data_IF_364203623196
#
_entry.id   IF_364203623196
#
_cell.length_a   1.000
_cell.length_b   1.000
_cell.length_c   1.000
_cell.angle_alpha   90.00
_cell.angle_beta   90.00
_cell.angle_gamma   90.00
#
_symmetry.space_group_name_H-M   'P 1'
#
loop_
_entity.id
_entity.type
_entity.pdbx_description
1 polymer ?
#
# COMPACT_ATOMS: atom_id res chain seq x y z
N UNK A 1 -16.26 17.48 -35.07
CA UNK A 1 -16.23 15.93 -34.22
C UNK A 1 -17.78 15.47 -34.17
N UNK A 2 -18.43 14.79 -34.28
CA UNK A 2 -19.54 14.23 -34.85
C UNK A 2 -20.53 14.54 -33.24
N UNK A 3 -21.62 14.56 -33.48
CA UNK A 3 -23.27 14.41 -32.55
C UNK A 3 -22.69 13.09 -31.59
N UNK A 4 -22.64 11.72 -32.36
CA UNK A 4 -22.48 10.85 -31.99
C UNK A 4 -21.69 10.31 -31.20
N UNK A 5 -20.31 10.66 -31.32
CA UNK A 5 -18.85 10.94 -30.81
C UNK A 5 -18.94 11.18 -29.56
N UNK A 6 -19.57 12.95 -29.49
CA UNK A 6 -19.91 13.66 -28.26
C UNK A 6 -21.03 12.33 -27.25
N UNK A 7 -21.99 12.11 -28.32
CA UNK A 7 -22.95 11.24 -27.22
C UNK A 7 -22.47 9.57 -26.44
N UNK A 8 -21.34 9.32 -27.28
CA UNK A 8 -20.59 8.17 -26.76
C UNK A 8 -19.44 8.31 -25.70
N UNK A 9 -19.00 9.16 -26.00
CA UNK A 9 -17.65 9.77 -24.72
C UNK A 9 -18.89 10.47 -23.51
N UNK A 10 -20.07 11.55 -23.65
CA UNK A 10 -20.70 11.39 -22.44
C UNK A 10 -21.28 10.06 -21.97
N UNK A 11 -22.05 9.06 -22.64
CA UNK A 11 -22.40 8.12 -21.76
C UNK A 11 -21.34 7.35 -21.01
N UNK A 12 -20.08 6.76 -21.52
CA UNK A 12 -18.75 6.65 -21.08
C UNK A 12 -18.37 7.35 -20.07
N UNK A 13 -18.38 8.61 -19.89
CA UNK A 13 -18.23 9.22 -18.40
C UNK A 13 -19.25 9.14 -17.35
N UNK A 14 -20.61 9.19 -17.86
CA UNK A 14 -21.44 8.87 -16.62
C UNK A 14 -21.42 7.68 -16.33
N UNK A 15 -21.33 6.44 -17.32
CA UNK A 15 -21.25 5.40 -16.89
C UNK A 15 -20.34 4.80 -15.76
N UNK A 16 -18.76 5.81 -16.48
CA UNK A 16 -17.73 4.99 -15.32
C UNK A 16 -17.71 6.18 -14.07
N UNK A 17 -18.13 7.34 -14.13
CA UNK A 17 -18.48 8.05 -13.08
C UNK A 17 -19.26 7.41 -12.02
N UNK A 18 -20.48 7.40 -12.52
CA UNK A 18 -21.76 6.41 -11.63
C UNK A 18 -21.27 5.21 -10.93
N UNK A 19 -20.22 4.58 -11.89
CA UNK A 19 -19.92 2.71 -11.51
C UNK A 19 -18.67 3.08 -9.91
N UNK A 20 -18.21 4.47 -10.29
CA UNK A 20 -16.60 4.63 -9.48
C UNK A 20 -17.41 5.56 -8.26
N UNK A 21 -18.48 6.43 -8.00
CA UNK A 21 -18.71 6.50 -6.95
C UNK A 21 -19.77 5.85 -6.19
N UNK A 22 -20.43 4.92 -7.29
CA UNK A 22 -21.12 3.30 -6.47
C UNK A 22 -20.36 2.65 -5.66
N UNK A 23 -18.96 2.30 -6.47
CA UNK A 23 -17.86 1.96 -5.51
C UNK A 23 -17.32 2.19 -4.44
N UNK A 24 -17.25 3.78 -4.53
CA UNK A 24 -16.62 4.78 -3.32
C UNK A 24 -17.06 4.39 -2.37
N UNK A 25 -18.28 4.75 -2.75
CA UNK A 25 -19.61 4.83 -1.51
C UNK A 25 -19.54 3.63 -0.65
N UNK A 26 -19.63 2.35 -1.72
CA UNK A 26 -18.97 1.24 -0.95
C UNK A 26 -17.83 0.72 0.15
N UNK A 27 -16.96 1.29 -0.51
CA UNK A 27 -15.44 1.49 -0.19
C UNK A 27 -15.66 1.79 1.31
N UNK A 28 -16.10 3.32 1.45
CA UNK A 28 -16.61 3.86 2.60
C UNK A 28 -17.42 3.36 3.24
N UNK A 29 -18.13 3.24 3.54
CA UNK A 29 -19.46 2.60 4.61
C UNK A 29 -18.88 1.07 4.76
N UNK A 30 -17.53 0.13 4.00
CA UNK A 30 -17.52 -1.05 4.47
C UNK A 30 -15.99 -0.67 4.84
N UNK A 31 -15.74 -0.02 5.18
CA UNK A 31 -14.03 -0.01 5.61
C UNK A 31 -13.87 -0.66 6.58
N UNK A 32 -12.89 -0.95 7.31
CA UNK A 32 -12.28 -1.73 8.76
C UNK A 32 -12.64 -0.61 9.67
N UNK A 33 -13.25 -0.69 11.18
CA UNK A 33 -13.82 0.40 11.55
C UNK A 33 -12.55 0.29 12.78
N UNK A 34 -12.24 1.65 12.74
CA UNK A 34 -11.36 1.80 14.04
C UNK A 34 -11.90 2.15 15.28
N UNK A 35 -11.69 0.90 16.37
CA UNK A 35 -12.64 0.75 17.31
C UNK A 35 -12.20 2.03 18.85
N UNK A 36 -13.13 2.80 18.95
CA UNK A 36 -13.20 3.84 20.21
C UNK A 36 -12.09 2.99 21.22
N UNK A 37 -11.82 1.83 21.93
CA UNK A 37 -11.59 1.26 22.77
C UNK A 37 -11.29 -0.75 22.14
N UNK A 38 -9.73 -0.25 22.45
CA UNK A 38 -9.13 -1.84 22.68
C UNK A 38 -9.22 -2.40 23.63
N UNK A 39 -10.05 -3.60 24.18
CA UNK A 39 -9.94 -3.92 25.50
C UNK A 39 -9.20 -5.29 25.55
N UNK A 40 -8.71 -6.05 26.85
CA UNK A 40 -8.28 -6.85 27.08
C UNK A 40 -9.43 -7.87 27.58
N UNK A 41 -9.04 -9.52 27.48
CA UNK A 41 -10.46 -10.39 27.82
C UNK A 41 -10.82 -10.10 29.10
N UNK A 42 -9.90 -9.56 30.32
CA UNK A 42 -10.50 -9.07 31.39
C UNK A 42 -11.07 -7.53 31.58
N UNK A 43 -11.77 -7.01 30.58
CA UNK A 43 -11.76 -5.71 30.37
C UNK A 43 -11.07 -4.41 30.40
N UNK A 44 -9.65 -4.15 30.81
CA UNK A 44 -9.12 -3.39 30.77
C UNK A 44 -8.20 -2.43 29.37
N UNK A 45 -8.11 -1.72 29.56
CA UNK A 45 -8.07 -1.00 28.55
C UNK A 45 -6.09 -0.96 27.69
N UNK A 46 -6.61 -1.62 26.73
CA UNK A 46 -4.70 -1.98 26.39
C UNK A 46 -4.37 -0.52 25.28
N UNK A 47 -5.43 -0.41 24.52
CA UNK A 47 -5.26 1.18 23.59
C UNK A 47 -6.60 1.88 23.10
N UNK A 48 -6.58 3.05 22.44
CA UNK A 48 -7.75 3.43 21.86
C UNK A 48 -7.54 3.77 20.56
N UNK A 49 -8.63 4.14 19.84
CA UNK A 49 -9.42 4.51 18.43
C UNK A 49 -8.11 6.18 18.57
N UNK A 50 -7.70 6.61 19.53
CA UNK A 50 -6.75 7.99 19.45
C UNK A 50 -5.41 7.53 19.13
N UNK A 51 -5.11 5.95 19.64
CA UNK A 51 -3.67 6.16 19.59
C UNK A 51 -3.09 5.55 18.28
N UNK A 52 -4.12 4.59 17.58
CA UNK A 52 -4.21 4.58 16.53
C UNK A 52 -3.90 5.47 15.40
N UNK A 53 -4.66 6.69 15.32
CA UNK A 53 -4.82 8.07 14.26
C UNK A 53 -3.34 8.69 15.20
N UNK A 54 -2.93 8.22 15.85
CA UNK A 54 -1.91 9.04 16.97
C UNK A 54 -0.56 8.41 15.49
N UNK A 55 -0.57 7.01 15.81
CA UNK A 55 0.68 5.85 15.27
C UNK A 55 0.66 6.25 13.58
N UNK A 56 -0.78 6.38 12.89
CA UNK A 56 -0.71 6.65 11.60
C UNK A 56 -0.14 7.94 11.35
N UNK A 57 -0.35 9.10 12.30
CA UNK A 57 0.51 10.27 12.20
C UNK A 57 1.89 10.18 12.71
N UNK A 58 2.39 9.39 13.28
CA UNK A 58 3.83 8.87 13.33
C UNK A 58 4.47 8.19 11.68
N UNK A 59 3.65 7.17 11.57
CA UNK A 59 3.63 6.77 10.11
C UNK A 59 4.13 7.84 9.08
N UNK A 60 3.30 8.71 8.71
CA UNK A 60 3.59 9.75 7.76
C UNK A 60 4.43 10.56 8.44
N UNK A 61 4.40 10.98 9.03
CA UNK A 61 5.66 12.27 9.66
C UNK A 61 7.43 11.68 9.36
N UNK A 62 7.34 10.43 9.66
CA UNK A 62 8.88 10.26 9.13
C UNK A 62 8.67 9.49 7.74
N UNK A 63 7.46 9.86 7.20
CA UNK A 63 8.10 9.08 5.47
C UNK A 63 7.96 7.52 5.86
N UNK A 64 7.31 7.13 6.45
CA UNK A 64 7.68 5.48 6.14
C UNK A 64 7.05 4.79 5.15
N UNK A 65 5.84 5.34 4.42
CA UNK A 65 5.58 4.65 3.35
C UNK A 65 6.46 4.73 2.06
N UNK A 66 7.53 5.87 2.14
CA UNK A 66 8.68 6.40 1.19
C UNK A 66 9.54 5.09 1.46
N UNK A 67 9.72 4.14 2.88
CA UNK A 67 10.40 3.13 3.24
C UNK A 67 10.43 1.58 3.30
N UNK A 68 9.08 1.09 3.19
CA UNK A 68 8.33 0.26 3.64
C UNK A 68 6.90 0.17 3.10
N UNK A 69 5.77 -0.64 3.44
CA UNK A 69 4.58 -0.59 2.90
C UNK A 69 3.19 -0.45 4.04
N UNK A 70 2.54 0.20 3.68
CA UNK A 70 0.77 -0.21 4.62
C UNK A 70 0.26 -1.03 3.93
N UNK A 71 -1.10 -2.18 4.38
CA UNK A 71 -1.31 -2.90 2.98
C UNK A 71 -0.56 -3.04 1.40
N UNK A 72 0.54 -3.17 1.70
CA UNK A 72 0.73 -3.15 0.07
C UNK A 72 1.28 -2.33 -0.75
N UNK A 73 0.75 -1.04 0.03
CA UNK A 73 1.19 0.17 -0.40
C UNK A 73 2.30 1.22 -0.14
N UNK A 74 3.14 1.29 -0.46
CA UNK A 74 4.78 2.27 -0.21
C UNK A 74 5.74 1.82 -1.42
N UNK A 75 7.19 1.95 0.00
CA UNK A 75 8.01 1.48 -1.15
C UNK A 75 8.19 0.00 -0.05
N UNK A 76 9.73 -0.55 -1.23
CA UNK A 76 9.59 -1.92 -1.20
C UNK A 76 11.36 -2.08 -0.37
N UNK A 77 12.13 -0.87 -0.09
CA UNK A 77 12.88 -1.17 1.04
C UNK A 77 13.28 -1.93 2.45
N UNK A 78 12.07 -1.58 2.69
CA UNK A 78 11.53 -1.76 4.58
C UNK A 78 10.94 -2.99 4.19
N UNK A 79 9.94 -3.25 5.55
CA UNK A 79 9.05 -4.66 4.84
C UNK A 79 7.35 -4.04 5.21
N UNK A 80 6.74 -4.71 4.69
CA UNK A 80 5.33 -4.03 4.74
C UNK A 80 4.79 -4.70 6.17
N UNK A 81 4.15 -3.35 6.66
CA UNK A 81 4.34 -3.06 8.50
C UNK A 81 3.19 -3.59 8.96
N UNK A 82 2.01 -3.95 7.90
CA UNK A 82 0.91 -5.09 7.96
C UNK A 82 1.35 -6.32 8.09
N UNK A 83 2.17 -7.03 7.13
CA UNK A 83 2.41 -8.09 7.03
C UNK A 83 3.23 -9.14 8.07
N UNK A 84 4.45 -7.81 8.29
CA UNK A 84 5.87 -7.90 9.21
C UNK A 84 5.06 -7.75 10.40
N UNK A 85 3.85 -7.37 10.87
CA UNK A 85 3.14 -7.25 12.19
C UNK A 85 2.50 -8.72 12.17
N UNK A 86 1.35 -9.08 11.21
CA UNK A 86 0.70 -10.20 11.12
C UNK A 86 2.08 -11.79 11.54
N UNK A 87 2.47 -11.40 10.90
CA UNK A 87 3.97 -12.55 10.80
C UNK A 87 4.70 -12.59 11.88
N UNK A 88 5.12 -11.77 13.25
CA UNK A 88 5.94 -11.57 13.95
C UNK A 88 4.76 -12.00 15.54
N UNK A 89 3.41 -11.02 15.25
CA UNK A 89 2.07 -11.92 16.46
C UNK A 89 1.90 -13.33 16.05
N UNK A 90 1.65 -13.52 14.83
CA UNK A 90 1.57 -14.90 14.61
C UNK A 90 2.54 -16.39 15.70
N UNK A 91 3.87 -15.75 14.97
CA UNK A 91 5.11 -16.54 15.92
C UNK A 91 5.11 -16.53 17.42
N UNK A 92 4.78 -15.42 17.78
CA UNK A 92 5.01 -14.95 18.85
C UNK A 92 3.94 -15.81 20.05
N UNK A 93 2.47 -15.59 19.73
CA UNK A 93 1.19 -16.40 19.90
C UNK A 93 1.69 -18.08 19.58
N UNK A 94 2.34 -18.41 18.57
CA UNK A 94 2.48 -19.96 18.50
C UNK A 94 3.50 -20.36 19.70
N UNK A 95 4.85 -19.32 20.03
CA UNK A 95 5.91 -19.64 21.01
C UNK A 95 5.27 -19.21 22.16
N UNK A 96 4.58 -18.71 22.68
CA UNK A 96 4.02 -18.79 24.28
C UNK A 96 2.81 -20.04 24.51
N UNK A 97 2.30 -19.79 23.43
CA UNK A 97 1.37 -21.11 23.59
C UNK A 97 1.76 -22.58 23.71
N UNK A 98 2.83 -22.79 22.59
CA UNK A 98 3.47 -24.28 22.65
C UNK A 98 5.00 -24.23 24.01
N UNK A 99 5.25 -23.22 24.73
CA UNK A 99 6.06 -23.29 25.80
C UNK A 99 5.25 -23.34 27.12
N UNK A 100 3.81 -22.89 26.81
CA UNK A 100 2.89 -22.89 28.10
C UNK A 100 2.65 -24.54 28.13
N UNK A 101 1.82 -24.90 27.03
CA UNK A 101 1.37 -26.04 26.98
C UNK A 101 1.92 -27.98 26.78
N UNK A 102 3.45 -27.20 26.06
CA UNK A 102 4.74 -28.85 26.01
C UNK A 102 5.87 -28.20 26.58
N UNK A 103 6.03 -27.19 27.10
CA UNK A 103 7.36 -26.62 27.71
C UNK A 103 8.27 -26.68 26.52
N UNK A 104 8.33 -26.49 24.86
CA UNK A 104 8.73 -26.50 23.91
C UNK A 104 9.14 -25.01 23.08
N UNK A 105 9.35 -24.59 22.49
CA UNK A 105 9.67 -23.60 21.46
C UNK A 105 8.31 -24.31 20.76
N UNK A 106 7.86 -23.84 19.52
CA UNK A 106 7.16 -23.93 18.38
C UNK A 106 7.68 -24.76 17.19
N UNK A 107 8.61 -24.04 17.50
CA UNK A 107 9.86 -25.01 16.30
C UNK A 107 10.29 -26.73 16.47
N UNK A 108 10.19 -27.08 17.75
CA UNK A 108 10.42 -27.94 18.67
C UNK A 108 9.45 -29.12 18.83
N UNK A 109 8.20 -28.81 18.42
CA UNK A 109 7.20 -29.41 18.31
C UNK A 109 6.91 -30.58 17.09
N UNK A 110 5.92 -31.71 17.27
CA UNK A 110 5.98 -32.67 16.05
C UNK A 110 4.91 -31.92 15.31
N UNK A 111 4.68 -32.28 14.00
CA UNK A 111 3.52 -31.73 13.23
C UNK A 111 2.70 -31.88 13.76
N UNK A 112 2.07 -32.69 14.20
CA UNK A 112 0.46 -32.81 14.82
C UNK A 112 -0.01 -31.79 15.50
N UNK A 113 1.29 -31.28 16.37
CA UNK A 113 1.07 -30.34 17.55
C UNK A 113 1.03 -28.95 16.81
N UNK A 114 1.91 -28.78 15.75
CA UNK A 114 2.16 -27.50 14.94
C UNK A 114 0.99 -27.52 14.68
N UNK A 115 0.63 -28.16 13.78
CA UNK A 115 -0.75 -27.94 12.99
C UNK A 115 -2.13 -27.35 13.88
N UNK A 116 -1.96 -28.67 15.12
CA UNK A 116 -2.86 -28.25 15.95
C UNK A 116 -3.37 -26.59 16.59
N UNK A 117 -1.83 -26.30 16.79
CA UNK A 117 -1.69 -24.81 17.35
C UNK A 117 -2.17 -23.69 15.97
N UNK A 118 -1.82 -24.16 14.90
CA UNK A 118 -1.89 -23.49 13.52
C UNK A 118 -3.47 -23.12 13.49
N UNK A 119 -3.87 -24.34 13.81
CA UNK A 119 -5.77 -24.11 13.40
C UNK A 119 -6.06 -23.73 14.58
N UNK A 120 -5.88 -23.28 15.85
CA UNK A 120 -6.37 -23.06 17.44
C UNK A 120 -6.21 -21.06 16.99
N UNK A 121 -4.74 -20.58 16.39
CA UNK A 121 -4.41 -19.43 16.25
C UNK A 121 -5.31 -18.86 14.91
N UNK A 122 -5.34 -19.61 14.19
CA UNK A 122 -5.95 -19.03 12.95
C UNK A 122 -7.53 -19.08 12.91
N UNK A 123 -8.27 -19.77 14.03
CA UNK A 123 -9.73 -19.09 14.52
C UNK A 123 -9.63 -18.59 15.38
N UNK A 124 -8.96 -18.21 16.13
CA UNK A 124 -9.14 -16.99 16.86
C UNK A 124 -8.49 -15.83 16.12
N UNK A 125 -7.45 -15.57 15.37
CA UNK A 125 -6.97 -14.31 14.72
C UNK A 125 -7.99 -14.00 13.60
N UNK A 126 -8.70 -14.75 13.12
CA UNK A 126 -10.14 -14.46 12.23
C UNK A 126 -11.04 -14.14 13.01
N UNK A 127 -12.16 -14.53 13.84
CA UNK A 127 -12.91 -14.06 14.96
C UNK A 127 -12.98 -12.74 14.89
N UNK A 128 -13.99 -12.23 14.71
CA UNK A 128 -14.39 -11.09 14.48
C UNK A 128 -14.97 -10.61 15.56
N UNK A 129 -14.32 -9.65 17.23
CA UNK A 129 -14.51 -9.46 18.23
C UNK A 129 -14.76 -7.94 18.40
N UNK A 130 -15.06 -7.04 17.45
CA UNK A 130 -15.30 -5.65 17.51
C UNK A 130 -17.09 -5.63 17.61
N UNK A 131 -17.36 -5.23 18.86
CA UNK A 131 -18.90 -4.51 18.93
C UNK A 131 -19.03 -3.63 18.19
N UNK A 132 -19.83 -3.22 16.95
CA UNK A 132 -20.38 -1.96 16.72
C UNK A 132 -21.24 -0.80 17.51
N UNK A 133 -22.29 -1.46 18.37
CA UNK A 133 -22.90 -1.08 19.02
C UNK A 133 -21.66 0.20 20.36
N UNK A 134 -21.02 -0.83 21.09
CA UNK A 134 -20.05 0.04 21.86
C UNK A 134 -18.74 0.40 21.72
N UNK A 135 -18.66 0.11 20.21
CA UNK A 135 -17.21 1.19 19.85
C UNK A 135 -16.04 0.13 20.34
N UNK A 136 -16.03 -0.70 20.47
CA UNK A 136 -14.90 -1.61 21.00
C UNK A 136 -14.61 -3.05 20.76
N UNK A 137 -13.13 -3.47 20.75
CA UNK A 137 -12.63 -4.42 20.13
C UNK A 137 -11.79 -5.45 21.71
N UNK A 138 -12.73 -6.51 21.54
CA UNK A 138 -11.71 -6.90 22.55
C UNK A 138 -10.75 -8.44 22.10
N UNK A 139 -9.89 -7.94 22.21
CA UNK A 139 -8.41 -8.86 22.10
C UNK A 139 -8.43 -10.00 23.15
N UNK A 140 -7.69 -11.48 22.42
CA UNK A 140 -7.32 -12.62 22.93
C UNK A 140 -6.27 -12.37 24.18
N UNK A 141 -6.04 -12.92 25.15
CA UNK A 141 -5.15 -12.54 26.08
C UNK A 141 -3.72 -12.99 24.93
N UNK A 142 -3.47 -14.15 24.03
CA UNK A 142 -1.96 -13.84 23.26
C UNK A 142 -1.74 -12.47 22.40
N UNK A 143 -2.71 -12.21 21.99
CA UNK A 143 -2.92 -10.80 21.37
C UNK A 143 -2.38 -9.37 21.59
N UNK A 144 -2.75 -9.39 23.35
CA UNK A 144 -2.63 -8.81 24.30
C UNK A 144 -0.96 -8.78 24.31
N UNK A 145 -0.81 -10.14 24.43
CA UNK A 145 0.79 -10.12 24.98
C UNK A 145 1.91 -9.84 23.67
N UNK A 146 1.16 -10.19 22.49
CA UNK A 146 2.06 -9.49 21.36
C UNK A 146 2.12 -8.19 21.35
N UNK A 147 1.29 -7.49 21.43
CA UNK A 147 1.24 -6.61 20.97
C UNK A 147 2.33 -5.97 22.07
N UNK A 148 2.14 -5.74 23.53
CA UNK A 148 3.01 -5.05 24.42
C UNK A 148 5.03 -6.12 23.82
N UNK A 149 4.71 -7.31 23.67
CA UNK A 149 6.41 -7.78 22.83
C UNK A 149 6.52 -6.73 21.53
N UNK A 150 5.86 -6.89 21.07
CA UNK A 150 5.92 -5.79 19.78
C UNK A 150 6.27 -4.58 19.89
N UNK A 151 5.97 -3.96 20.45
CA UNK A 151 6.31 -2.43 21.06
C UNK A 151 7.60 -2.54 21.58
N UNK A 152 8.18 -3.28 22.01
CA UNK A 152 9.73 -3.68 22.01
C UNK A 152 10.80 -4.25 20.77
N UNK A 153 10.04 -4.67 19.81
CA UNK A 153 10.55 -5.17 18.87
C UNK A 153 10.52 -4.43 17.76
N UNK A 154 9.82 -3.42 17.84
CA UNK A 154 9.49 -1.89 16.70
C UNK A 154 10.51 -1.19 17.36
N UNK A 155 11.06 -0.61 18.30
CA UNK A 155 11.38 0.36 19.30
C UNK A 155 12.81 -0.11 18.95
N UNK A 156 13.09 -1.57 18.88
CA UNK A 156 14.69 -1.88 18.40
C UNK A 156 14.75 -1.64 17.34
N UNK A 157 14.07 -1.91 16.45
CA UNK A 157 14.30 -1.88 15.05
C UNK A 157 14.42 -0.37 14.61
N UNK A 158 13.67 0.34 15.03
CA UNK A 158 14.15 1.94 15.01
C UNK A 158 15.00 2.16 15.33
N UNK A 159 15.35 1.81 16.22
CA UNK A 159 16.52 2.22 17.31
C UNK A 159 18.09 2.19 16.68
N UNK A 160 17.92 1.18 16.02
CA UNK A 160 19.36 0.39 15.52
C UNK A 160 19.52 0.52 14.04
N UNK A 161 18.16 0.87 13.51
CA UNK A 161 17.68 1.03 11.52
C UNK A 161 19.03 0.48 10.60
N UNK A 162 19.56 -0.53 11.05
CA UNK A 162 20.25 -0.99 10.26
C UNK A 162 20.11 -1.37 9.23
N UNK A 163 19.15 -2.28 9.18
CA UNK A 163 18.20 -3.16 8.06
C UNK A 163 17.10 -1.85 7.35
N UNK A 164 17.47 -0.69 7.79
CA UNK A 164 16.69 0.14 7.36
C UNK A 164 17.74 1.52 6.62
N UNK A 165 17.78 1.86 5.19
CA UNK A 165 18.18 3.03 4.79
C UNK A 165 17.86 4.48 5.02
N UNK A 166 17.97 4.23 6.90
CA UNK A 166 17.23 5.45 7.62
C UNK A 166 18.11 5.39 8.61
N UNK A 167 18.49 6.98 9.36
CA UNK A 167 19.64 7.31 10.77
C UNK A 167 19.33 6.68 11.60
N UNK A 168 20.31 6.42 12.27
CA UNK A 168 19.51 5.11 13.34
C UNK A 168 18.83 6.50 14.71
N UNK A 169 18.51 5.42 15.77
CA UNK A 169 17.86 6.11 16.22
C UNK A 169 16.29 7.82 15.73
N UNK A 170 16.06 6.60 14.70
CA UNK A 170 14.91 8.12 13.46
C UNK A 170 13.98 7.96 14.24
N UNK A 171 13.36 7.94 14.67
CA UNK A 171 11.90 7.44 15.99
C UNK A 171 12.46 7.17 17.43
N UNK A 172 12.64 8.40 18.10
CA UNK A 172 13.09 8.86 19.43
C UNK A 172 12.36 8.07 20.43
N UNK A 173 11.11 8.43 20.29
CA UNK A 173 9.88 8.91 21.07
C UNK A 173 9.14 7.52 21.78
N UNK A 174 9.46 7.58 22.75
CA UNK A 174 8.50 5.69 23.38
C UNK A 174 7.23 5.94 22.93
N UNK A 175 6.81 7.07 23.32
CA UNK A 175 4.74 7.47 23.00
C UNK A 175 4.83 6.89 21.62
N UNK A 176 5.33 7.55 20.88
CA UNK A 176 5.28 7.22 19.08
C UNK A 176 5.85 5.97 18.51
N UNK A 177 6.50 5.40 19.35
CA UNK A 177 6.85 4.03 18.78
C UNK A 177 5.54 3.23 19.64
N UNK A 178 4.92 3.51 20.40
CA UNK A 178 4.02 2.76 21.15
C UNK A 178 2.70 2.79 20.02
N UNK A 179 2.56 3.76 19.49
CA UNK A 179 1.38 4.36 18.78
C UNK A 179 1.50 4.11 17.44
N UNK A 180 2.68 3.97 16.77
CA UNK A 180 3.05 3.14 15.60
C UNK A 180 2.61 2.10 15.61
N UNK A 181 3.17 1.32 16.81
CA UNK A 181 2.65 -0.19 16.79
C UNK A 181 1.26 -0.62 16.57
N UNK A 182 0.84 0.25 17.67
CA UNK A 182 -0.84 0.16 17.68
C UNK A 182 -1.39 0.08 16.37
N UNK A 183 -0.96 1.49 15.69
CA UNK A 183 -1.48 1.96 14.17
C UNK A 183 -1.27 0.33 13.22
N UNK A 184 0.40 -0.36 13.41
CA UNK A 184 0.38 -1.79 12.73
C UNK A 184 -0.46 -2.58 13.21
N UNK A 185 -0.48 -3.25 14.51
CA UNK A 185 -1.51 -3.98 15.06
C UNK A 185 -3.29 -3.93 14.48
N UNK A 186 -3.37 -2.34 14.03
CA UNK A 186 -5.01 -2.33 13.98
C UNK A 186 -4.52 -2.81 12.11
N UNK A 187 -3.79 -2.26 11.36
CA UNK A 187 -3.92 -2.40 10.08
C UNK A 187 -3.59 -4.27 9.71
N UNK A 188 -2.90 -4.94 10.69
CA UNK A 188 -2.93 -6.23 10.67
C UNK A 188 -4.21 -7.20 11.19
N UNK A 189 -4.57 -6.25 12.12
CA UNK A 189 -6.24 -6.95 12.24
C UNK A 189 -6.99 -6.73 11.72
N UNK A 190 -6.97 -5.95 10.63
CA UNK A 190 -7.96 -5.79 9.82
C UNK A 190 -7.83 -6.38 8.54
N UNK A 191 -6.45 -6.61 8.18
CA UNK A 191 -6.11 -8.11 7.45
C UNK A 191 -6.31 -8.76 7.77
N UNK A 192 -6.31 -9.58 9.09
CA UNK A 192 -6.47 -10.88 9.19
C UNK A 192 -7.92 -11.20 9.87
N UNK A 193 -8.79 -10.83 10.47
CA UNK A 193 -10.25 -10.67 10.63
C UNK A 193 -11.35 -10.83 9.62
N UNK A 194 -12.08 -11.56 9.50
CA UNK A 194 -13.18 -11.86 9.42
C UNK A 194 -13.92 -10.54 9.43
N UNK A 195 -14.65 -10.38 7.95
CA UNK A 195 -16.06 -9.05 7.63
C UNK A 195 -17.14 -10.13 8.62
N UNK A 196 -17.70 -9.48 9.13
CA UNK A 196 -19.18 -10.02 10.08
C UNK A 196 -20.14 -10.78 8.56
N UNK A 197 -20.13 -12.02 8.86
CA UNK A 197 -21.33 -12.79 7.82
C UNK A 197 -20.44 -13.10 6.46
N UNK A 198 -18.30 -12.98 6.70
CA UNK A 198 -18.22 -13.60 5.24
C UNK A 198 -17.19 -14.18 6.20
N UNK A 199 -16.69 -15.34 4.95
CA UNK A 199 -15.64 -15.71 5.05
C UNK A 199 -14.22 -15.66 5.37
N UNK A 200 -13.95 -14.02 4.42
CA UNK A 200 -12.81 -13.13 4.04
C UNK A 200 -12.67 -12.25 4.54
N UNK A 201 -11.40 -11.80 5.01
CA UNK A 201 -10.68 -10.71 5.89
C UNK A 201 -11.25 -9.34 5.51
N UNK A 202 -11.37 -8.31 6.04
CA UNK A 202 -11.62 -6.67 5.58
C UNK A 202 -10.85 -6.31 4.27
N UNK A 203 -9.73 -7.22 4.18
CA UNK A 203 -8.72 -6.86 2.54
C UNK A 203 -9.00 -8.22 1.73
N UNK A 204 -9.84 -8.64 2.16
CA UNK A 204 -9.97 -10.15 0.59
C UNK A 204 -8.88 -11.23 1.38
N UNK A 205 -8.51 -11.36 2.49
CA UNK A 205 -7.24 -12.28 2.92
C UNK A 205 -6.05 -11.74 2.60
N UNK A 206 -5.65 -10.71 2.23
CA UNK A 206 -4.29 -10.28 2.08
C UNK A 206 -3.85 -9.84 3.43
N UNK A 207 -2.41 -9.78 4.13
CA UNK A 207 -1.62 -10.54 2.96
C UNK A 207 -1.40 -12.27 3.46
N UNK A 208 -1.11 -12.61 2.15
CA UNK A 208 -0.39 -13.76 2.93
C UNK A 208 0.10 -14.41 3.65
N UNK A 209 -0.74 -15.33 4.63
CA UNK A 209 0.03 -15.92 5.69
C UNK A 209 -0.56 -17.32 5.97
N UNK A 210 0.22 -18.21 6.33
CA UNK A 210 0.11 -19.26 6.31
C UNK A 210 -0.43 -19.84 7.72
N UNK A 211 0.68 -19.45 8.72
CA UNK A 211 0.53 -19.21 10.59
C UNK A 211 -0.96 -19.25 10.83
N UNK A 212 -1.93 -18.14 9.94
CA UNK A 212 -3.36 -17.30 10.26
C UNK A 212 -4.45 -18.27 9.26
N UNK A 213 -3.42 -18.79 8.16
CA UNK A 213 -4.91 -19.18 7.00
C UNK A 213 -4.81 -17.89 6.14
N UNK A 214 -4.51 -17.12 6.46
CA UNK A 214 -4.69 -16.15 5.19
C UNK A 214 -4.12 -16.81 3.40
N UNK A 215 -4.92 -17.18 2.75
CA UNK A 215 -5.26 -17.47 1.46
C UNK A 215 -6.45 -16.88 0.55
N UNK A 216 -5.65 -16.74 -0.86
CA UNK A 216 -7.01 -16.34 -1.60
C UNK A 216 -8.23 -16.99 -2.17
N UNK A 217 -9.33 -16.35 -1.47
CA UNK A 217 -10.92 -17.16 -1.68
C UNK A 217 -11.31 -17.42 -3.38
N UNK A 218 -12.02 -18.02 -3.34
CA UNK A 218 -12.49 -18.38 -4.94
C UNK A 218 -12.99 -17.44 -5.82
N UNK A 219 -13.48 -16.18 -5.33
CA UNK A 219 -14.14 -14.96 -5.74
C UNK A 219 -12.77 -13.96 -6.98
N UNK A 220 -11.65 -14.55 -5.96
CA UNK A 220 -10.48 -13.60 -6.64
C UNK A 220 -9.47 -14.57 -7.85
N UNK A 221 -9.82 -15.99 -8.01
CA UNK A 221 -9.58 -16.43 -9.09
C UNK A 221 -11.04 -16.38 -10.29
N UNK A 222 -11.94 -16.66 -9.83
CA UNK A 222 -13.03 -16.08 -10.54
C UNK A 222 -13.13 -14.74 -11.34
N UNK A 223 -12.77 -13.79 -10.57
CA UNK A 223 -12.45 -12.77 -11.54
C UNK A 223 -11.59 -12.04 -12.22
N UNK A 224 -10.08 -12.75 -11.63
CA UNK A 224 -8.91 -12.79 -12.36
C UNK A 224 -9.11 -13.55 -13.68
N UNK A 225 -10.07 -14.62 -13.89
CA UNK A 225 -10.16 -15.38 -15.16
C UNK A 225 -11.32 -14.48 -16.00
N UNK A 226 -12.34 -13.88 -15.53
CA UNK A 226 -13.23 -12.96 -16.31
C UNK A 226 -12.21 -11.66 -16.73
N UNK A 227 -11.92 -10.85 -16.19
CA UNK A 227 -11.29 -10.24 -16.15
C UNK A 227 -10.21 -10.35 -17.87
N UNK A 228 -9.17 -11.44 -17.80
CA UNK A 228 -8.89 -12.05 -19.18
C UNK A 228 -9.71 -12.14 -20.12
N UNK A 229 -10.82 -12.69 -19.98
CA UNK A 229 -12.01 -13.34 -21.17
C UNK A 229 -12.58 -11.52 -21.68
N UNK A 230 -12.76 -10.67 -20.61
CA UNK A 230 -12.74 -9.35 -21.10
C UNK A 230 -12.00 -8.74 -21.96
N UNK A 231 -10.25 -8.41 -21.43
CA UNK A 231 -9.55 -8.05 -22.29
C UNK A 231 -9.26 -8.72 -23.44
N UNK A 232 -9.21 -9.54 -23.86
CA UNK A 232 -9.32 -10.54 -25.08
C UNK A 232 -10.23 -10.67 -25.93
N UNK A 233 -11.71 -10.33 -25.06
CA UNK A 233 -12.80 -10.04 -25.96
C UNK A 233 -12.91 -8.96 -26.49
N UNK A 234 -12.63 -7.94 -25.13
CA UNK A 234 -12.74 -6.17 -25.75
C UNK A 234 -11.92 -5.70 -26.71
N UNK A 235 -10.77 -6.62 -26.80
CA UNK A 235 -9.38 -5.93 -27.82
C UNK A 235 -10.47 -6.32 -29.41
N UNK A 236 -10.42 -7.89 -28.94
CA UNK A 236 -11.09 -8.58 -30.34
C UNK A 236 -12.22 -7.77 -31.23
N UNK A 237 -13.30 -7.44 -29.86
CA UNK A 237 -14.72 -6.74 -30.29
C UNK A 237 -13.97 -5.19 -30.86
N UNK A 238 -13.31 -5.09 -30.25
CA UNK A 238 -12.85 -3.12 -30.95
C UNK A 238 -12.18 -3.98 -32.31
N UNK A 239 -11.21 -4.61 -32.44
CA UNK A 239 -10.61 -4.93 -34.11
C UNK A 239 -11.36 -5.38 -34.91
N UNK A 240 -12.87 -5.85 -34.35
CA UNK A 240 -13.91 -6.54 -35.70
C UNK A 240 -14.60 -4.88 -36.03
N UNK A 241 -15.04 -4.25 -35.12
CA UNK A 241 -15.36 -3.04 -34.92
C UNK A 241 -14.93 -1.81 -36.34
N UNK A 242 -13.70 -2.05 -35.87
CA UNK A 242 -12.46 -1.09 -36.62
C UNK A 242 -12.48 -1.72 -38.40
N UNK A 243 -12.56 -3.07 -38.15
CA UNK A 243 -12.52 -3.72 -39.52
C UNK A 243 -13.76 -3.45 -40.28
N UNK A 244 -15.04 -3.55 -39.68
CA UNK A 244 -16.61 -3.13 -40.39
C UNK A 244 -16.10 -1.69 -40.68
N UNK A 245 -16.28 -0.80 -40.18
CA UNK A 245 -15.82 0.69 -40.12
C UNK A 245 -14.43 1.21 -39.82
N UNK A 246 -13.60 1.32 -41.04
CA UNK A 246 -11.90 1.98 -40.11
C UNK A 246 -11.96 3.23 -39.85
N UNK A 247 -13.25 3.73 -40.58
CA UNK A 247 -13.58 5.67 -39.98
C UNK A 247 -13.87 5.63 -38.28
N UNK A 248 -14.45 4.13 -37.66
CA UNK A 248 -14.49 4.69 -36.45
C UNK A 248 -12.93 4.90 -35.95
N UNK A 249 -11.87 4.56 -36.21
CA UNK A 249 -10.13 4.31 -35.97
C UNK A 249 -10.25 6.02 -36.10
N UNK A 250 -9.00 6.30 -35.89
CA UNK A 250 -8.05 7.54 -36.33
C UNK A 250 -8.03 7.49 -38.03
N UNK A 251 -9.11 7.78 -38.42
CA UNK A 251 -8.90 8.46 -39.94
C UNK A 251 -8.44 9.71 -40.04
N UNK A 252 -7.07 9.38 -40.71
CA UNK A 252 -6.41 10.47 -41.14
C UNK A 252 -7.26 11.05 -42.60
N UNK A 253 -8.66 12.03 -41.77
CA UNK A 253 -9.21 12.45 -42.69
C UNK A 253 -8.21 13.35 -44.01
N UNK A 254 -8.15 13.01 -45.55
CA UNK A 254 -7.50 13.94 -46.04
C UNK A 254 -6.31 14.03 -45.89
N UNK A 255 -5.51 12.92 -45.92
CA UNK A 255 -3.96 13.08 -45.39
C UNK A 255 -3.27 13.70 -47.41
N UNK A 256 -3.90 13.84 -48.02
CA UNK A 256 -4.11 14.76 -49.57
C UNK A 256 -3.67 16.25 -48.86
N UNK A 257 -3.64 16.58 -47.97
CA UNK A 257 -2.91 18.30 -48.34
C UNK A 257 -1.63 18.22 -47.72
N UNK A 258 -0.68 18.75 -48.81
CA UNK A 258 0.12 18.46 -48.70
C UNK A 258 0.61 19.11 -47.33
N UNK A 259 1.47 18.69 -46.49
CA UNK A 259 1.60 19.07 -45.17
C UNK A 259 3.15 20.28 -45.28
N UNK A 260 2.71 21.12 -45.81
CA UNK A 260 4.17 22.01 -46.39
C UNK A 260 5.04 22.45 -44.32
N UNK A 261 5.96 21.22 -44.48
CA UNK A 261 7.22 21.69 -43.37
C UNK A 261 7.62 23.49 -43.25
N UNK A 262 6.60 24.20 -42.35
CA UNK A 262 7.13 25.66 -42.71
C UNK A 262 7.45 25.90 -41.31
N UNK A 263 7.90 24.94 -40.78
CA UNK A 263 8.63 25.09 -39.42
C UNK A 263 9.75 26.05 -39.49
N UNK A 264 10.76 25.73 -40.47
CA UNK A 264 11.69 26.73 -40.65
C UNK A 264 11.30 28.11 -40.98
N UNK A 265 10.56 28.54 -41.09
CA UNK A 265 9.99 30.23 -41.78
C UNK A 265 8.85 30.48 -40.73
N UNK A 266 8.71 29.45 -39.58
CA UNK A 266 7.71 30.14 -38.48
C UNK A 266 8.32 31.02 -37.54
N UNK A 267 8.17 32.44 -37.14
CA UNK A 267 8.36 33.06 -36.07
C UNK A 267 7.67 33.11 -34.73
N UNK A 268 8.21 32.59 -33.77
CA UNK A 268 7.44 32.25 -32.72
C UNK A 268 6.77 33.43 -32.00
N UNK A 269 5.69 33.54 -31.81
CA UNK A 269 5.10 34.77 -30.78
C UNK A 269 6.12 34.98 -29.40
N UNK A 270 5.76 35.95 -28.40
CA UNK A 270 6.91 36.43 -27.71
C UNK A 270 5.54 35.38 -26.40
N UNK A 271 4.76 34.85 -26.36
CA UNK A 271 4.24 33.88 -25.97
C UNK A 271 4.86 32.67 -25.97
N UNK A 272 4.83 32.27 -27.03
CA UNK A 272 5.65 31.04 -27.17
C UNK A 272 6.76 31.10 -27.10
N UNK A 273 7.99 32.05 -26.71
CA UNK A 273 9.72 31.99 -26.68
C UNK A 273 9.13 32.10 -24.84
N UNK A 274 8.47 32.40 -24.41
CA UNK A 274 8.09 32.24 -23.10
C UNK A 274 7.91 31.08 -22.68
N UNK A 275 7.71 30.62 -23.32
CA UNK A 275 7.83 28.82 -22.46
C UNK A 275 9.09 28.18 -22.82
N UNK A 276 10.10 28.97 -23.59
CA UNK A 276 11.35 27.89 -23.94
C UNK A 276 12.29 27.74 -22.14
N UNK A 277 12.02 29.58 -21.51
CA UNK A 277 12.90 28.53 -19.85
C UNK A 277 11.88 27.73 -18.98
N UNK A 278 10.34 27.47 -19.12
CA UNK A 278 9.74 26.15 -18.74
C UNK A 278 10.43 25.28 -19.23
N UNK A 279 10.70 24.74 -20.41
CA UNK A 279 11.69 23.41 -21.10
C UNK A 279 12.56 23.28 -20.68
N UNK A 280 13.38 24.53 -20.37
CA UNK A 280 14.89 24.27 -19.58
C UNK A 280 14.80 24.10 -18.07
N UNK A 281 13.85 24.56 -17.23
CA UNK A 281 12.95 24.17 -16.11
C UNK A 281 12.83 22.38 -16.14
N UNK A 282 11.83 22.03 -17.07
CA UNK A 282 11.54 20.63 -17.28
C UNK A 282 13.13 19.49 -17.17
N UNK A 283 13.94 20.01 -18.08
CA UNK A 283 14.96 19.45 -18.05
C UNK A 283 15.69 18.91 -16.22
N UNK A 284 16.21 20.14 -16.00
CA UNK A 284 16.27 20.65 -14.87
C UNK A 284 15.63 19.68 -13.98
N UNK A 285 14.42 19.21 -14.05
CA UNK A 285 13.57 18.77 -12.53
C UNK A 285 13.94 17.71 -13.43
N UNK A 286 14.01 16.88 -14.53
CA UNK A 286 14.32 15.77 -14.89
C UNK A 286 15.57 14.83 -14.42
N UNK A 287 16.43 15.91 -14.51
CA UNK A 287 17.67 15.71 -14.35
C UNK A 287 18.13 15.55 -12.60
N UNK A 288 17.34 16.32 -11.46
CA UNK A 288 16.98 16.25 -10.31
C UNK A 288 16.43 14.71 -9.93
N UNK A 289 14.96 14.56 -10.75
CA UNK A 289 14.74 13.73 -10.09
C UNK A 289 15.10 12.06 -10.75
N UNK A 290 16.32 12.14 -12.17
CA UNK A 290 17.06 11.19 -11.92
C UNK A 290 18.14 10.83 -11.11
N UNK A 291 18.67 11.90 -10.78
CA UNK A 291 19.83 12.14 -9.58
C UNK A 291 19.33 11.43 -8.73
N UNK A 292 17.81 11.66 -8.02
CA UNK A 292 17.70 11.07 -6.18
C UNK A 292 17.24 9.34 -6.85
N UNK A 293 16.88 9.10 -8.12
CA UNK A 293 16.42 7.70 -8.32
C UNK A 293 18.15 6.57 -8.48
N UNK A 294 18.86 7.53 -8.61
CA UNK A 294 20.49 7.07 -8.29
C UNK A 294 20.81 6.57 -7.14
N UNK A 295 20.72 7.62 -6.18
CA UNK A 295 20.58 7.61 -4.72
C UNK A 295 19.30 6.31 -4.17
N UNK A 296 18.31 6.64 -4.43
CA UNK A 296 17.48 5.35 -3.96
C UNK A 296 17.75 3.86 -4.41
N UNK A 297 18.39 3.82 -5.64
CA UNK A 297 19.07 2.66 -6.47
C UNK A 297 19.96 1.89 -5.57
N UNK A 298 20.93 3.21 -5.04
CA UNK A 298 22.17 2.64 -4.33
C UNK A 298 21.47 2.29 -3.11
N UNK A 299 20.63 2.77 -1.89
CA UNK A 299 20.40 2.09 -0.74
C UNK A 299 19.96 0.93 -0.67
N UNK A 300 19.44 -0.12 -2.37
CA UNK A 300 19.22 -1.07 -2.60
C UNK A 300 20.20 -1.98 -2.18
N UNK A 301 21.61 -1.37 -2.58
CA UNK A 301 22.60 -2.75 -2.39
C UNK A 301 23.62 -2.05 -1.16
N UNK A 302 23.67 -0.39 -1.05
CA UNK A 302 24.63 -0.02 0.37
C UNK A 302 23.70 0.83 1.31
N UNK A 303 22.78 -0.34 2.40
CA UNK A 303 21.58 0.30 3.05
C UNK A 303 22.55 1.40 4.10
N UNK A 304 23.62 1.10 4.38
CA UNK A 304 24.21 2.01 5.69
C UNK A 304 24.78 3.56 4.84
N UNK A 305 24.51 3.67 3.81
CA UNK A 305 25.56 4.81 2.83
C UNK A 305 25.63 4.82 0.86
N UNK A 306 26.63 5.65 0.92
CA UNK A 306 26.89 5.81 -0.70
C UNK A 306 28.70 5.57 -0.75
N UNK A 307 28.82 4.68 -1.38
CA UNK A 307 30.21 4.56 -2.03
C UNK A 307 31.01 4.62 -0.65
N UNK A 308 30.53 4.17 0.96
CA UNK A 308 30.90 4.18 2.53
C UNK A 308 30.90 5.46 2.60
N UNK A 309 30.46 6.18 2.53
CA UNK A 309 29.87 7.96 2.91
C UNK A 309 28.14 7.25 3.51
N UNK A 310 28.64 7.60 4.68
CA UNK A 310 26.56 8.14 5.20
C UNK A 310 26.57 9.08 5.10
N UNK A 311 25.62 9.32 4.23
CA UNK A 311 24.99 10.55 3.79
C UNK A 311 23.31 10.15 4.64
N UNK A 312 22.72 9.16 5.11
CA UNK A 312 21.88 9.24 5.48
C UNK A 312 21.08 10.23 6.22
N UNK A 313 22.12 11.16 7.40
CA UNK A 313 21.60 11.98 8.06
C UNK A 313 21.20 13.33 7.56
N UNK A 314 21.77 13.41 5.98
CA UNK A 314 20.96 14.66 4.67
C UNK A 314 20.34 14.08 3.85
N UNK A 315 20.30 12.93 3.37
CA UNK A 315 19.54 12.41 2.12
C UNK A 315 19.33 11.03 2.79
N UNK A 316 18.49 10.63 3.41
CA UNK A 316 17.94 9.35 4.53
C UNK A 316 16.72 8.68 3.08
N UNK A 317 16.54 7.82 3.09
CA UNK A 317 15.51 7.60 1.80
C UNK A 317 14.93 7.71 1.80
N UNK A 318 13.87 7.59 2.97
CA UNK A 318 12.41 8.31 2.97
C UNK A 318 12.26 9.59 1.58
N UNK A 319 13.39 10.71 2.57
CA UNK A 319 13.52 11.99 1.38
C UNK A 319 13.77 11.83 0.07
N UNK A 320 14.66 10.82 -0.26
CA UNK A 320 15.25 11.23 -1.54
C UNK A 320 13.94 10.08 -2.47
N UNK A 321 13.45 9.28 -1.68
CA UNK A 321 12.11 8.62 -2.57
C UNK A 321 11.43 9.39 -2.63
N UNK A 322 10.52 10.17 -1.38
CA UNK A 322 9.97 11.21 -1.78
C UNK A 322 10.09 12.17 -3.01
N UNK A 323 11.27 12.71 -3.17
CA UNK A 323 11.61 13.74 -4.09
C UNK A 323 11.55 13.01 -5.60
N UNK A 324 12.25 11.81 -5.63
CA UNK A 324 12.31 10.95 -7.12
C UNK A 324 11.01 10.88 -7.30
N UNK A 325 10.23 10.57 -6.45
CA UNK A 325 8.24 10.37 -7.29
C UNK A 325 7.83 12.11 -7.21
N UNK A 326 7.73 12.78 -6.33
CA UNK A 326 7.25 14.19 -6.28
C UNK A 326 7.85 15.02 -7.44
N UNK A 327 9.15 14.36 -8.43
CA UNK A 327 9.91 15.42 -9.07
C UNK A 327 9.30 15.04 -10.80
N UNK A 328 9.36 13.27 -10.62
CA UNK A 328 8.75 12.98 -11.42
C UNK A 328 7.05 13.11 -11.67
N UNK A 329 6.21 13.34 -10.99
CA UNK A 329 5.30 14.08 -11.02
C UNK A 329 5.55 15.44 -11.87
N UNK A 330 6.45 16.49 -11.24
CA UNK A 330 6.28 18.01 -11.66
C UNK A 330 6.87 18.08 -12.97
N UNK A 331 7.51 17.30 -13.42
CA UNK A 331 8.31 17.26 -14.71
C UNK A 331 7.74 17.12 -15.96
N UNK A 332 6.98 16.10 -15.66
CA UNK A 332 5.77 15.70 -16.54
C UNK A 332 4.87 16.94 -16.93
N UNK A 333 3.93 17.26 -15.61
CA UNK A 333 3.29 18.05 -15.75
C UNK A 333 3.47 19.41 -15.99
N UNK A 334 4.89 19.95 -15.77
CA UNK A 334 4.55 21.22 -16.12
C UNK A 334 5.65 20.99 -17.71
N UNK A 335 5.35 20.06 -18.20
CA UNK A 335 5.65 19.65 -19.74
C UNK A 335 4.87 19.67 -20.79
N UNK A 336 3.34 19.27 -19.97
CA UNK A 336 2.02 19.68 -20.22
C UNK A 336 1.63 20.67 -20.61
#
# INVERSE_FOLDING_TARGET
MSWRWKAAVLVVLIAGFSVLLFMGHGATTQAPPIPEKILSGEGSTVATGADIIAGQSVFQKYGLMDVGSIFGHGAYTGPDFTADYLHRQAEFILDDTSRTRYGKSFSGLAEVEKDALKAELARSIHTNRYDPAAGTLTLSDGQVKALEALVGHYRDFFADARELPLPAGYIKSEREIKDLTTFFFWSSWAASTYRPGKEYTYTNNWPYEELVGNRPHVEVFLWSALSLIMLVGGIGFAQFLLGLDPRLGWDAGDASESLADNVTDFAPTPGQKAVYPFLVVVVLLFLFQTAFGVVCAHYMVETAGFYGFDIRSILPYSITRSWHLQLSIFWIATAW
#
